data_IF_653242080699
#
_entry.id   IF_653242080699
#
_cell.length_a   1.000
_cell.length_b   1.000
_cell.length_c   1.000
_cell.angle_alpha   90.00
_cell.angle_beta   90.00
_cell.angle_gamma   90.00
#
_symmetry.space_group_name_H-M   'P 1'
#
loop_
_entity.id
_entity.type
_entity.pdbx_description
1 polymer ?
#
# COMPACT_ATOMS: atom_id res chain seq x y z
N UNK A 1 -8.06 -21.40 -3.65
CA UNK A 1 -7.91 -20.30 -3.93
C UNK A 1 -6.96 -20.33 -5.28
N UNK A 2 -6.87 -19.57 -6.29
CA UNK A 2 -6.12 -19.41 -7.81
C UNK A 2 -5.03 -18.75 -7.13
N UNK A 3 -3.52 -19.33 -7.42
CA UNK A 3 -2.64 -18.24 -7.23
C UNK A 3 -2.04 -17.65 -8.35
N UNK A 4 -2.38 -16.08 -8.35
CA UNK A 4 -2.01 -14.95 -9.69
C UNK A 4 -0.54 -14.73 -9.81
N UNK A 5 -0.26 -15.43 -10.81
CA UNK A 5 1.59 -15.00 -10.93
C UNK A 5 1.80 -13.50 -11.42
N UNK A 6 2.69 -12.72 -10.48
CA UNK A 6 2.99 -11.31 -11.69
C UNK A 6 3.67 -11.67 -12.82
N UNK A 7 3.71 -10.43 -13.67
CA UNK A 7 4.05 -10.50 -14.70
C UNK A 7 5.44 -10.47 -14.77
N UNK A 8 6.09 -11.00 -15.79
CA UNK A 8 7.68 -11.73 -16.03
C UNK A 8 8.24 -10.30 -16.17
N UNK A 9 8.07 -9.22 -16.53
CA UNK A 9 8.71 -8.13 -15.83
C UNK A 9 8.68 -7.78 -14.52
N UNK A 10 7.60 -8.09 -13.86
CA UNK A 10 7.43 -7.47 -12.45
C UNK A 10 8.56 -8.84 -11.71
N UNK A 11 8.45 -9.89 -11.97
CA UNK A 11 9.50 -10.90 -11.13
C UNK A 11 10.94 -10.62 -11.03
N UNK A 12 11.30 -10.14 -12.41
CA UNK A 12 12.68 -10.20 -12.05
C UNK A 12 12.89 -8.18 -11.62
N UNK A 13 11.96 -7.77 -11.31
CA UNK A 13 12.53 -6.35 -10.34
C UNK A 13 12.40 -6.64 -9.35
N UNK A 14 11.07 -7.46 -8.90
CA UNK A 14 11.51 -7.99 -7.26
C UNK A 14 12.44 -8.85 -7.10
N UNK A 15 12.91 -9.52 -8.13
CA UNK A 15 14.45 -10.37 -7.76
C UNK A 15 15.71 -9.17 -7.58
N UNK A 16 15.36 -8.49 -8.27
CA UNK A 16 16.74 -7.31 -8.42
C UNK A 16 16.45 -6.09 -6.83
N UNK A 17 15.34 -5.79 -6.68
CA UNK A 17 14.99 -5.45 -5.67
C UNK A 17 15.50 -6.23 -3.98
N UNK A 18 15.39 -7.52 -4.18
CA UNK A 18 15.46 -8.41 -2.83
C UNK A 18 17.08 -8.05 -2.98
N UNK A 19 17.50 -8.88 -4.26
CA UNK A 19 18.75 -8.88 -4.07
C UNK A 19 19.88 -8.74 -4.61
N UNK A 20 20.33 -6.77 -5.22
CA UNK A 20 20.65 -5.98 -5.66
C UNK A 20 21.07 -4.54 -5.30
N UNK A 21 20.02 -4.17 -5.27
CA UNK A 21 19.61 -2.77 -5.39
C UNK A 21 19.86 -2.21 -2.99
N UNK A 22 19.47 -3.08 -2.47
CA UNK A 22 19.30 -2.42 -1.03
C UNK A 22 20.38 -3.10 -0.17
N UNK A 23 21.50 -2.14 0.32
CA UNK A 23 22.43 -2.59 1.14
C UNK A 23 21.52 -2.77 2.51
N UNK A 24 20.67 -1.44 2.20
CA UNK A 24 20.00 -1.23 3.95
C UNK A 24 18.71 -2.12 3.69
N UNK A 25 18.57 -2.78 5.30
CA UNK A 25 17.11 -3.25 5.22
C UNK A 25 16.31 -2.47 5.99
N UNK A 26 16.80 -1.60 6.50
CA UNK A 26 15.86 -0.81 7.74
C UNK A 26 14.88 0.34 6.24
N UNK A 27 15.25 0.11 5.42
CA UNK A 27 14.52 1.53 4.18
C UNK A 27 13.28 0.33 3.98
N UNK A 28 12.79 -0.36 4.16
CA UNK A 28 11.15 -0.87 3.92
C UNK A 28 10.06 0.05 4.86
N UNK A 29 11.03 0.20 6.41
CA UNK A 29 10.18 1.05 6.82
C UNK A 29 9.65 2.37 6.46
N UNK A 30 10.36 2.77 5.82
CA UNK A 30 10.14 4.12 5.37
C UNK A 30 9.08 4.52 3.99
N UNK A 31 9.62 3.01 3.13
CA UNK A 31 8.45 2.98 2.28
C UNK A 31 7.52 2.89 2.28
N UNK A 32 7.14 1.70 3.54
CA UNK A 32 6.00 1.26 3.90
C UNK A 32 5.45 2.43 4.94
N UNK A 33 5.86 2.93 5.51
CA UNK A 33 5.55 4.51 5.96
C UNK A 33 5.01 6.35 5.10
N UNK A 34 5.56 6.15 4.15
CA UNK A 34 5.27 7.11 2.82
C UNK A 34 4.45 6.20 1.91
N UNK A 35 4.07 4.78 2.04
CA UNK A 35 2.39 4.59 1.18
C UNK A 35 1.84 5.07 2.36
N UNK A 36 1.72 4.61 3.67
CA UNK A 36 0.86 4.85 4.44
C UNK A 36 -0.03 6.50 4.42
N UNK A 37 1.41 7.50 4.38
CA UNK A 37 1.16 9.12 4.56
C UNK A 37 0.48 9.08 3.04
N UNK A 38 0.99 8.88 2.38
CA UNK A 38 -0.17 8.76 0.82
C UNK A 38 -1.33 8.27 0.63
N UNK A 39 -1.55 7.32 1.73
CA UNK A 39 -3.30 7.14 1.50
C UNK A 39 -3.77 7.71 2.49
N UNK A 40 -3.38 8.71 3.75
CA UNK A 40 -4.02 9.19 4.55
C UNK A 40 -4.06 11.05 3.73
N UNK A 41 -3.32 11.11 3.15
CA UNK A 41 -3.47 12.11 1.98
C UNK A 41 -4.26 12.23 1.24
N UNK A 42 -4.68 10.98 0.17
CA UNK A 42 -5.43 10.61 -0.59
C UNK A 42 -6.92 10.88 0.08
N UNK A 43 -7.21 10.17 1.11
CA UNK A 43 -8.34 10.24 1.93
C UNK A 43 -8.63 11.81 2.92
N UNK A 44 -7.76 12.42 2.84
CA UNK A 44 -7.86 13.91 3.42
C UNK A 44 -8.37 14.88 2.30
N UNK A 45 -7.93 14.65 1.56
CA UNK A 45 -7.76 15.12 0.12
C UNK A 45 -9.66 14.77 -0.84
N UNK A 46 -9.83 13.96 -0.39
CA UNK A 46 -11.29 13.08 -0.90
C UNK A 46 -11.95 14.22 -0.10
N UNK A 47 -12.07 14.07 1.10
CA UNK A 47 -13.06 14.69 1.98
C UNK A 47 -12.92 16.27 1.90
N UNK A 48 -11.82 16.90 1.44
CA UNK A 48 -12.24 18.24 1.21
C UNK A 48 -12.59 18.71 0.42
N UNK A 49 -12.54 17.59 -1.04
CA UNK A 49 -13.22 17.85 -2.23
C UNK A 49 -14.87 17.20 -2.18
N UNK A 50 -15.20 16.21 -0.79
CA UNK A 50 -16.57 15.84 -1.07
C UNK A 50 -17.21 16.62 0.41
N UNK A 51 -16.66 17.20 1.05
CA UNK A 51 -17.17 17.43 1.95
C UNK A 51 -17.24 16.29 3.01
N UNK A 52 -16.70 15.54 3.26
CA UNK A 52 -16.93 14.64 3.98
C UNK A 52 -16.84 14.59 5.64
N UNK A 53 -16.24 15.81 5.92
CA UNK A 53 -15.91 16.26 7.41
C UNK A 53 -14.81 15.20 8.37
N UNK A 54 -13.93 14.74 7.41
CA UNK A 54 -12.67 13.80 7.57
C UNK A 54 -11.93 14.83 8.23
N UNK A 55 -11.22 15.38 9.38
CA UNK A 55 -9.92 16.02 9.39
C UNK A 55 -8.41 15.23 9.65
N UNK A 56 -7.38 15.87 9.59
CA UNK A 56 -6.28 15.40 9.17
C UNK A 56 -5.81 14.84 10.80
N UNK A 57 -6.59 15.38 12.01
CA UNK A 57 -5.98 14.88 13.44
C UNK A 57 -6.67 13.29 13.52
N UNK A 58 -7.79 12.83 12.90
CA UNK A 58 -8.42 12.00 12.84
C UNK A 58 -7.54 10.83 12.11
N UNK A 59 -6.73 10.66 11.30
CA UNK A 59 -5.94 9.72 10.47
C UNK A 59 -4.20 9.82 10.75
N UNK A 60 -4.04 8.09 11.11
CA UNK A 60 -2.89 8.16 11.52
C UNK A 60 -2.31 7.07 11.32
N UNK A 61 -1.21 6.75 11.49
CA UNK A 61 -0.31 5.88 10.91
C UNK A 61 0.12 5.53 12.76
N UNK A 62 -0.39 3.72 13.08
CA UNK A 62 0.13 2.90 13.86
C UNK A 62 1.33 1.64 13.49
N UNK A 63 1.94 1.53 14.18
CA UNK A 63 3.19 0.56 14.00
C UNK A 63 3.05 -0.64 15.41
N UNK A 64 3.04 -1.76 15.11
CA UNK A 64 3.13 -2.76 15.84
C UNK A 64 3.77 -3.96 15.83
N UNK A 65 4.63 -3.97 16.69
CA UNK A 65 5.40 -5.20 16.67
C UNK A 65 5.72 -6.27 18.05
N UNK A 66 5.08 -7.52 17.22
CA UNK A 66 4.37 -8.99 17.81
C UNK A 66 6.06 -9.50 17.83
N UNK A 67 7.02 -9.90 18.93
CA UNK A 67 8.11 -10.76 19.22
C UNK A 67 7.56 -11.56 18.99
N UNK A 68 6.78 -12.49 19.89
CA UNK A 68 6.52 -13.90 19.87
C UNK A 68 6.09 -14.39 18.69
N UNK A 69 5.16 -13.73 17.76
CA UNK A 69 4.82 -14.55 16.46
C UNK A 69 6.01 -14.05 15.19
N UNK A 70 6.88 -13.04 15.72
CA UNK A 70 7.88 -12.13 14.84
C UNK A 70 7.16 -11.44 13.32
N UNK A 71 6.06 -10.48 13.95
CA UNK A 71 5.44 -9.82 13.20
C UNK A 71 5.89 -8.24 12.99
N UNK A 72 5.61 -7.69 12.10
CA UNK A 72 5.88 -6.07 11.63
C UNK A 72 4.48 -6.03 11.43
N UNK A 73 3.46 -4.87 11.94
CA UNK A 73 2.88 -4.73 11.07
C UNK A 73 2.22 -2.88 11.50
N UNK A 74 2.51 -2.53 10.47
CA UNK A 74 2.03 -1.20 9.51
C UNK A 74 0.53 -0.72 9.39
N UNK A 75 0.09 -0.02 10.18
CA UNK A 75 -1.75 -0.08 9.90
C UNK A 75 -1.87 1.51 9.55
N UNK A 76 -2.86 1.93 8.63
CA UNK A 76 -3.52 3.52 8.55
C UNK A 76 -4.47 3.03 8.62
N UNK A 77 -5.59 4.48 8.85
CA UNK A 77 -7.15 4.34 8.20
C UNK A 77 -7.00 5.47 7.14
N UNK A 78 -5.83 5.57 6.16
CA UNK A 78 -6.44 6.14 4.87
C UNK A 78 -7.91 5.93 4.11
N UNK A 79 -7.24 6.28 2.77
CA UNK A 79 -7.88 5.78 1.76
C UNK A 79 -8.60 4.34 1.53
N UNK A 80 -7.15 3.46 1.70
CA UNK A 80 -8.04 2.07 1.58
C UNK A 80 -7.47 1.91 0.14
N UNK A 81 -7.94 0.38 -0.10
CA UNK A 81 -7.77 -0.56 -1.93
C UNK A 81 -8.43 -1.59 -2.17
N UNK A 82 -9.90 -1.11 -3.24
CA UNK A 82 -10.30 -1.82 -3.77
C UNK A 82 -10.11 -3.15 -4.38
N UNK A 83 -10.70 -4.24 -4.40
CA UNK A 83 -9.88 -5.35 -4.98
C UNK A 83 -8.99 -4.87 -6.30
N UNK A 84 -9.57 -4.55 -7.41
CA UNK A 84 -8.82 -4.00 -8.30
C UNK A 84 -7.65 -3.12 -8.48
N UNK A 85 -7.71 -2.07 -7.06
CA UNK A 85 -6.53 -1.85 -6.63
C UNK A 85 -5.42 -2.25 -6.36
N UNK A 86 -5.51 -3.47 -5.44
CA UNK A 86 -5.05 -4.72 -4.60
C UNK A 86 -4.57 -5.66 -6.03
N UNK A 87 -5.20 -5.46 -7.17
CA UNK A 87 -4.77 -6.18 -8.42
C UNK A 87 -3.52 -5.29 -9.10
N UNK A 88 -3.83 -4.34 -9.18
CA UNK A 88 -3.17 -3.20 -10.06
C UNK A 88 -2.27 -2.41 -9.47
N UNK A 89 -1.86 -2.31 -8.46
CA UNK A 89 -1.09 -1.39 -7.42
C UNK A 89 0.05 -2.37 -6.66
N UNK A 90 -0.61 -3.62 -6.00
CA UNK A 90 0.29 -4.64 -5.71
C UNK A 90 0.40 -5.90 -6.77
N UNK A 91 -0.01 -6.22 -7.38
CA UNK A 91 0.02 -7.08 -8.36
C UNK A 91 0.73 -6.70 -9.99
N UNK A 92 1.36 -5.44 -9.94
CA UNK A 92 2.13 -4.78 -11.29
C UNK A 92 3.19 -4.11 -10.42
N UNK A 93 4.19 -5.22 -10.70
CA UNK A 93 5.23 -4.13 -10.06
C UNK A 93 6.11 -2.90 -11.02
N UNK A 94 6.05 -1.83 -10.24
CA UNK A 94 6.70 -0.56 -10.84
C UNK A 94 5.36 0.14 -11.92
N UNK A 95 3.94 -0.04 -10.67
CA UNK A 95 2.58 0.89 -11.02
C UNK A 95 2.23 1.66 -9.89
N UNK A 96 2.52 3.33 -9.82
CA UNK A 96 2.50 3.71 -8.76
C UNK A 96 0.86 4.20 -9.00
N UNK A 97 0.08 4.31 -8.18
CA UNK A 97 -1.53 4.59 -8.21
C UNK A 97 -1.28 6.12 -7.39
N UNK A 98 -0.02 6.27 -6.47
CA UNK A 98 0.10 7.56 -5.69
C UNK A 98 0.18 8.84 -6.71
N UNK A 99 0.97 8.36 -7.92
CA UNK A 99 1.64 9.03 -8.51
C UNK A 99 0.80 9.79 -9.83
N UNK A 100 -0.08 8.34 -10.14
CA UNK A 100 -1.43 8.73 -11.17
C UNK A 100 -2.59 9.98 -10.24
N UNK A 101 -2.36 9.18 -9.10
CA UNK A 101 -3.46 10.32 -8.43
C UNK A 101 -3.01 12.03 -8.33
N UNK A 102 -1.74 12.10 -8.22
CA UNK A 102 -0.46 13.81 -8.07
C UNK A 102 -1.01 14.20 -9.33
N UNK A 103 -1.10 13.21 -10.89
CA UNK A 103 -1.15 13.57 -11.90
C UNK A 103 -2.96 14.51 -12.75
N UNK A 104 -3.45 13.07 -12.04
CA UNK A 104 -4.52 13.68 -11.92
C UNK A 104 -5.40 15.09 -10.85
N UNK A 105 -4.56 15.06 -10.03
CA UNK A 105 -5.03 16.32 -9.18
C UNK A 105 -3.96 17.54 -9.56
N UNK A 106 -3.58 17.64 -10.48
CA UNK A 106 -2.11 18.77 -10.99
C UNK A 106 -3.26 20.26 -10.92
N UNK A 107 -3.82 20.44 -11.33
CA UNK A 107 -4.68 22.05 -11.69
C UNK A 107 -5.65 22.05 -10.37
N UNK A 108 -5.92 21.34 -9.04
CA UNK A 108 -6.11 21.80 -8.05
C UNK A 108 -5.04 22.82 -7.01
N UNK A 109 -5.38 24.23 -6.93
CA UNK A 109 -4.84 24.92 -6.30
C UNK A 109 -4.78 24.81 -5.00
N UNK A 110 -5.01 23.22 -4.30
CA UNK A 110 -4.77 22.39 -3.10
C UNK A 110 -3.29 22.41 -2.72
N UNK A 111 -2.16 23.31 -2.57
CA UNK A 111 -0.70 23.02 -1.71
C UNK A 111 -1.04 21.96 -0.92
N UNK A 112 -2.16 21.47 -0.30
CA UNK A 112 -1.72 20.54 0.44
C UNK A 112 -1.73 19.19 -0.19
N UNK A 113 -1.39 18.81 -1.13
CA UNK A 113 -1.20 17.37 -1.80
C UNK A 113 0.25 16.74 -1.70
N UNK A 114 0.87 16.59 -0.49
CA UNK A 114 2.22 16.65 -0.54
C UNK A 114 2.27 14.50 -0.82
N UNK A 115 2.16 14.47 -1.95
CA UNK A 115 2.30 12.56 -2.29
C UNK A 115 3.59 12.25 -2.39
N UNK A 116 4.06 11.85 -1.92
CA UNK A 116 5.51 10.91 -2.00
C UNK A 116 5.66 9.86 -2.82
N UNK A 117 5.21 8.93 -3.06
CA UNK A 117 5.17 7.59 -3.74
C UNK A 117 5.00 8.28 -5.63
N UNK A 118 6.12 7.99 -6.03
CA UNK A 118 6.74 7.76 -7.96
C UNK A 118 6.21 6.19 -8.62
N UNK A 119 7.37 5.55 -7.95
CA UNK A 119 7.97 4.48 -8.65
C UNK A 119 7.06 3.46 -8.61
N UNK A 120 6.10 3.40 -7.91
CA UNK A 120 5.44 1.85 -7.64
C UNK A 120 6.35 0.89 -6.78
N UNK A 121 7.10 0.61 -6.67
CA UNK A 121 8.18 -0.43 -5.86
C UNK A 121 8.27 -0.34 -4.58
N UNK A 122 8.14 0.72 -4.06
CA UNK A 122 8.59 0.24 -2.30
C UNK A 122 7.71 -0.32 -1.46
N UNK A 123 6.67 -0.89 -2.23
CA UNK A 123 5.93 -1.82 -1.48
C UNK A 123 7.02 -3.09 -0.95
N UNK A 124 7.67 -3.21 -2.16
CA UNK A 124 7.91 -4.95 -2.48
C UNK A 124 9.48 -4.70 -1.08
N UNK A 125 9.94 -3.86 -0.98
CA UNK A 125 10.87 -3.96 -0.12
C UNK A 125 10.82 -4.47 1.14
N UNK A 126 9.66 -4.64 1.11
CA UNK A 126 9.25 -5.38 2.97
C UNK A 126 9.57 -7.10 2.94
N UNK A 127 9.66 -7.53 1.26
CA UNK A 127 10.37 -9.19 1.12
C UNK A 127 12.00 -8.82 1.09
N UNK A 128 12.75 -8.27 1.64
CA UNK A 128 13.46 -8.26 1.78
C UNK A 128 14.33 -8.84 3.84
N UNK A 129 13.19 -8.23 4.37
CA UNK A 129 12.52 -8.77 5.97
C UNK A 129 11.89 -9.49 6.45
N UNK A 130 10.77 -10.03 5.43
CA UNK A 130 9.61 -10.67 5.34
C UNK A 130 9.86 -12.00 4.38
N UNK A 131 9.32 -12.96 4.71
CA UNK A 131 9.31 -14.18 3.97
C UNK A 131 8.33 -14.31 3.21
N UNK A 132 7.35 -13.69 3.66
CA UNK A 132 5.77 -13.41 3.84
C UNK A 132 4.94 -12.42 4.05
N UNK A 133 4.39 -11.89 3.10
CA UNK A 133 3.60 -10.43 3.32
C UNK A 133 2.14 -10.63 3.15
N UNK A 134 0.95 -10.12 3.77
CA UNK A 134 -0.20 -10.05 4.18
C UNK A 134 -0.27 -8.42 3.93
N UNK A 135 -1.74 -8.24 3.41
CA UNK A 135 -1.92 -6.87 3.46
C UNK A 135 -3.70 -6.98 3.36
N UNK A 136 -4.25 -6.23 4.12
CA UNK A 136 -5.64 -6.16 4.40
C UNK A 136 -6.00 -5.16 4.74
N UNK A 137 -6.95 -4.79 3.49
CA UNK A 137 -7.69 -2.91 2.75
C UNK A 137 -9.04 -3.42 2.60
N UNK A 138 -9.36 -2.15 3.23
CA UNK A 138 -11.12 -1.75 2.96
C UNK A 138 -10.81 -0.32 2.44
N UNK A 139 -11.39 -0.38 1.27
CA UNK A 139 -11.60 1.02 0.53
C UNK A 139 -12.30 1.70 1.35
N UNK A 140 -12.05 3.33 1.56
CA UNK A 140 -13.04 4.32 1.76
C UNK A 140 -14.63 4.33 1.00
N UNK A 141 -15.76 3.88 1.96
CA UNK A 141 -17.29 3.27 1.22
C UNK A 141 -17.02 2.31 0.53
N UNK A 142 -16.20 1.08 0.74
CA UNK A 142 -16.62 -0.18 0.19
C UNK A 142 -17.35 -0.93 1.34
N UNK A 143 -18.29 -1.66 1.22
CA UNK A 143 -18.28 -2.59 2.22
C UNK A 143 -17.52 -3.95 2.40
N UNK A 144 -16.79 -4.19 1.33
CA UNK A 144 -16.16 -5.45 1.49
C UNK A 144 -14.44 -4.91 1.99
N UNK A 145 -14.27 -5.34 2.61
CA UNK A 145 -12.52 -5.53 2.88
C UNK A 145 -11.96 -7.06 1.73
N UNK A 146 -10.52 -6.69 1.77
CA UNK A 146 -9.81 -7.98 0.31
C UNK A 146 -8.85 -7.85 1.34
N UNK A 147 -7.91 -9.47 1.88
CA UNK A 147 -6.96 -9.82 1.86
C UNK A 147 -5.86 -9.77 0.43
N UNK A 148 -4.80 -9.24 0.66
CA UNK A 148 -3.66 -9.56 -0.43
C UNK A 148 -2.60 -10.66 0.12
N UNK A 149 -1.84 -11.52 0.14
CA UNK A 149 -0.91 -12.51 0.30
C UNK A 149 0.15 -12.65 -0.97
N UNK A 150 1.07 -12.79 -0.60
CA UNK A 150 2.25 -13.37 -1.02
C UNK A 150 3.63 -13.91 -0.05
N UNK A 151 4.17 -14.79 -0.72
CA UNK A 151 5.28 -15.31 -0.43
C UNK A 151 6.60 -14.88 -1.17
N UNK A 152 6.70 -13.81 -1.86
CA UNK A 152 7.68 -12.99 -3.04
C UNK A 152 7.40 -13.66 -4.10
N UNK A 153 8.27 -14.12 -4.95
CA UNK A 153 8.55 -14.05 -6.61
C UNK A 153 7.72 -15.06 -7.25
N UNK A 154 6.53 -16.06 -6.42
CA UNK A 154 5.84 -16.85 -7.09
C UNK A 154 4.63 -16.38 -7.16
N UNK A 155 4.39 -15.16 -7.03
CA UNK A 155 3.48 -14.47 -6.68
C UNK A 155 2.13 -14.43 -5.17
N UNK A 156 0.60 -13.98 -5.93
CA UNK A 156 0.26 -13.63 -4.83
C UNK A 156 -1.42 -13.90 -5.11
N UNK A 157 -1.90 -14.17 -3.74
CA UNK A 157 -3.67 -14.60 -3.71
C UNK A 157 -4.60 -13.20 -3.13
N UNK A 158 -5.75 -12.75 -3.24
CA UNK A 158 -6.79 -12.39 -3.26
C UNK A 158 -7.70 -12.48 -2.99
N UNK A 159 -7.61 -12.97 -1.64
CA UNK A 159 -9.36 -13.10 -0.90
C UNK A 159 -10.12 -12.04 -0.05
N UNK A 160 -11.30 -12.79 0.35
CA UNK A 160 -12.34 -11.40 1.10
C UNK A 160 -11.35 -11.96 2.45
N UNK A 161 -11.61 -10.38 2.91
CA UNK A 161 -11.71 -10.16 4.38
C UNK A 161 -12.00 -9.67 5.32
N UNK A 162 -12.46 -9.69 6.66
CA UNK A 162 -13.20 -9.95 8.18
C UNK A 162 -12.83 -8.18 8.60
N UNK A 163 -11.59 -7.41 8.14
CA UNK A 163 -11.56 -6.32 8.22
C UNK A 163 -12.65 -4.93 8.54
N UNK A 164 -13.30 -4.51 9.74
CA UNK A 164 -14.36 -3.90 9.70
C UNK A 164 -13.39 -2.65 9.14
N UNK A 165 -12.45 -1.85 9.74
CA UNK A 165 -12.12 -0.37 9.55
C UNK A 165 -11.61 -0.22 8.09
N UNK A 166 -12.14 0.82 7.92
CA UNK A 166 -11.11 1.73 6.42
C UNK A 166 -9.39 1.73 6.73
N UNK A 167 -9.07 1.69 5.72
CA UNK A 167 -7.85 1.55 5.27
C UNK A 167 -6.79 0.61 5.13
N UNK A 168 -5.99 0.34 5.39
CA UNK A 168 -4.77 -0.91 5.39
C UNK A 168 -3.34 -1.07 6.02
#
# INVERSE_FOLDING_TARGET
MAKKAFKAESKRLLDMMINSIYTHKEIFLRELISNASDALDKLYFKSLTENLGIERKDLGIDLAVDKENRLITITDNGIGMTKDELENNLGVIANSGSFKFKNDNTDTEKDDINVIGQFGVGFYSAFMVASEVTVESKAYGSEQAYKWYSQGVDGYTITDSDKEDVGT
#
